data_IF_173776133033
#
_entry.id   IF_173776133033
#
_cell.length_a   1.000
_cell.length_b   1.000
_cell.length_c   1.000
_cell.angle_alpha   90.00
_cell.angle_beta   90.00
_cell.angle_gamma   90.00
#
_symmetry.space_group_name_H-M   'P 1'
#
loop_
_entity.id
_entity.type
_entity.pdbx_description
1 polymer ?
#
# COMPACT_ATOMS: atom_id res chain seq x y z
N UNK A 1 71.47 -2.13 18.48
CA UNK A 1 70.20 -1.00 17.59
C UNK A 1 69.10 -1.02 18.64
N UNK A 2 69.03 -0.76 19.60
CA UNK A 2 67.73 -0.56 20.98
C UNK A 2 66.87 0.10 19.99
N UNK A 3 65.80 -1.33 19.44
CA UNK A 3 64.25 -0.96 19.40
C UNK A 3 63.49 -0.17 20.61
N UNK A 4 63.72 1.34 20.89
CA UNK A 4 63.03 1.46 21.68
C UNK A 4 61.26 1.64 20.79
N UNK A 5 60.56 0.67 21.32
CA UNK A 5 59.25 0.51 21.22
C UNK A 5 58.21 1.75 22.33
N UNK A 6 58.19 2.40 21.29
CA UNK A 6 56.82 3.45 21.58
C UNK A 6 55.44 3.22 22.05
N UNK A 7 55.06 3.10 22.91
CA UNK A 7 53.40 2.75 23.19
C UNK A 7 52.74 3.47 22.84
N UNK A 8 53.04 5.05 22.35
CA UNK A 8 52.30 5.92 22.06
C UNK A 8 50.86 5.00 21.10
N UNK A 9 51.09 4.36 20.20
CA UNK A 9 50.25 3.90 19.14
C UNK A 9 49.23 2.97 19.97
N UNK A 10 49.95 2.63 21.27
CA UNK A 10 48.81 1.66 22.22
C UNK A 10 47.86 2.45 22.81
N UNK A 11 47.92 3.64 23.37
CA UNK A 11 47.00 4.60 23.84
C UNK A 11 45.92 4.96 22.76
N UNK A 12 46.20 4.74 21.56
CA UNK A 12 45.15 5.25 20.18
C UNK A 12 44.54 4.17 20.08
N UNK A 13 44.82 2.89 20.20
CA UNK A 13 44.34 1.78 19.64
C UNK A 13 43.01 1.50 19.72
N UNK A 14 42.34 1.69 20.62
CA UNK A 14 40.48 2.02 20.59
C UNK A 14 39.59 2.81 19.58
N UNK A 15 40.42 4.25 19.70
CA UNK A 15 40.10 4.76 18.77
C UNK A 15 40.36 4.56 17.20
N UNK A 16 41.14 3.63 17.03
CA UNK A 16 41.96 3.17 15.89
C UNK A 16 41.02 2.35 15.27
N UNK A 17 40.65 1.34 16.34
CA UNK A 17 39.48 0.32 16.05
C UNK A 17 38.19 0.66 15.77
N UNK A 18 38.16 1.42 16.40
CA UNK A 18 36.74 2.46 16.55
C UNK A 18 36.91 3.05 14.83
N UNK A 19 37.18 3.86 14.76
CA UNK A 19 37.32 4.93 13.38
C UNK A 19 37.52 3.90 12.20
N UNK A 20 38.41 2.98 12.52
CA UNK A 20 38.16 1.68 11.10
C UNK A 20 36.83 1.18 11.22
N UNK A 21 36.04 0.66 12.13
CA UNK A 21 34.98 0.14 12.23
C UNK A 21 33.89 0.73 11.85
N UNK A 22 33.74 1.95 11.93
CA UNK A 22 33.30 3.32 11.25
C UNK A 22 33.35 3.19 9.94
N UNK A 23 34.48 3.60 9.55
CA UNK A 23 34.61 3.78 8.50
C UNK A 23 34.40 2.62 6.88
N UNK A 24 34.47 1.60 8.03
CA UNK A 24 34.01 0.76 7.00
C UNK A 24 32.60 0.07 6.86
N UNK A 25 31.94 0.05 8.42
CA UNK A 25 30.28 -0.01 8.80
C UNK A 25 29.39 0.72 7.83
N UNK A 26 30.13 1.78 8.11
CA UNK A 26 28.63 3.59 7.15
C UNK A 26 28.66 2.94 6.38
N UNK A 27 29.84 2.95 5.08
CA UNK A 27 29.41 3.29 3.74
C UNK A 27 28.57 1.99 3.21
N UNK A 28 29.02 0.56 4.36
CA UNK A 28 28.12 -0.70 4.13
C UNK A 28 26.61 -0.74 4.78
N UNK A 29 26.11 0.18 5.37
CA UNK A 29 25.09 0.26 6.20
C UNK A 29 24.32 1.33 5.35
N UNK A 30 24.85 2.19 4.94
CA UNK A 30 24.10 2.73 4.35
C UNK A 30 23.45 2.99 2.65
N UNK A 31 24.66 1.53 2.13
CA UNK A 31 24.50 0.95 0.69
C UNK A 31 23.40 -0.11 1.28
N UNK A 32 23.51 -1.17 2.26
CA UNK A 32 22.38 -1.95 2.68
C UNK A 32 21.06 -1.34 2.87
N UNK A 33 21.26 -0.52 3.36
CA UNK A 33 19.89 0.52 4.03
C UNK A 33 19.21 0.52 2.98
N UNK A 34 19.81 1.25 1.63
CA UNK A 34 19.54 1.95 0.56
C UNK A 34 18.82 0.49 0.05
N UNK A 35 19.72 -0.77 -0.40
CA UNK A 35 19.04 -2.06 -1.19
C UNK A 35 17.92 -2.71 -0.49
N UNK A 36 17.87 -2.73 0.78
CA UNK A 36 16.29 -3.14 1.87
C UNK A 36 15.30 -2.36 1.51
N UNK A 37 15.63 -1.41 1.93
CA UNK A 37 14.69 -0.05 2.07
C UNK A 37 13.28 -0.64 0.25
N UNK A 38 14.86 0.08 -0.51
CA UNK A 38 13.79 -0.31 -2.44
C UNK A 38 13.03 -1.91 -2.24
N UNK A 39 13.97 -2.64 -1.45
CA UNK A 39 13.17 -4.25 -1.49
C UNK A 39 11.54 -4.07 -1.10
N UNK A 40 11.90 -3.48 0.00
CA UNK A 40 11.23 -3.94 1.21
C UNK A 40 9.46 -3.19 0.46
N UNK A 41 10.42 -1.55 -0.09
CA UNK A 41 9.20 -0.72 -0.52
C UNK A 41 8.56 -1.20 -2.23
N UNK A 42 9.06 -2.04 -2.90
CA UNK A 42 8.61 -2.78 -3.58
C UNK A 42 7.43 -3.93 -3.28
N UNK A 43 8.34 -4.53 -2.15
CA UNK A 43 7.20 -5.70 -1.51
C UNK A 43 5.88 -4.94 -1.14
N UNK A 44 5.89 -3.56 -0.47
CA UNK A 44 4.77 -3.50 0.14
C UNK A 44 3.80 -2.28 -0.35
N UNK A 45 4.71 -2.04 -1.92
CA UNK A 45 3.59 -1.06 -2.82
C UNK A 45 2.76 -2.14 -4.13
N UNK A 46 3.53 -3.68 -4.02
CA UNK A 46 2.80 -4.49 -4.37
C UNK A 46 1.49 -4.75 -3.75
N UNK A 47 1.48 -5.24 -2.34
CA UNK A 47 0.68 -5.54 -1.35
C UNK A 47 -0.52 -4.38 -1.57
N UNK A 48 -0.17 -3.02 -1.76
CA UNK A 48 -1.54 -1.99 -1.44
C UNK A 48 -1.69 -1.97 -3.02
N UNK A 49 -0.99 -2.04 -4.29
CA UNK A 49 -1.44 -1.89 -5.20
C UNK A 49 -2.46 -2.98 -6.12
N UNK A 50 -2.31 -4.09 -5.24
CA UNK A 50 -3.68 -5.22 -5.79
C UNK A 50 -4.78 -4.78 -4.74
N UNK A 51 -4.68 -4.60 -3.81
CA UNK A 51 -6.11 -4.28 -3.06
C UNK A 51 -6.32 -2.94 -3.90
N UNK A 52 -5.76 -1.57 -4.34
CA UNK A 52 -6.30 -0.50 -4.49
C UNK A 52 -7.08 -0.72 -6.39
N UNK A 53 -6.21 -1.89 -7.01
CA UNK A 53 -6.24 -2.72 -8.45
C UNK A 53 -7.63 -2.63 -8.01
N UNK A 54 -8.19 -3.77 -7.21
CA UNK A 54 -9.00 -4.59 -7.16
C UNK A 54 -10.16 -3.35 -7.25
N UNK A 55 -10.24 -2.43 -6.09
CA UNK A 55 -11.17 -1.64 -5.45
C UNK A 55 -11.44 -0.75 -7.18
N UNK A 56 -10.47 -0.66 -7.67
CA UNK A 56 -10.98 0.20 -9.29
C UNK A 56 -11.45 -0.47 -10.19
N UNK A 57 -11.26 -1.75 -10.55
CA UNK A 57 -11.82 -2.84 -11.26
C UNK A 57 -13.00 -3.27 -10.56
N UNK A 58 -13.39 -3.62 -9.81
CA UNK A 58 -14.75 -3.37 -9.08
C UNK A 58 -15.60 -2.11 -9.89
N UNK A 59 -15.01 -0.99 -9.11
CA UNK A 59 -15.78 0.05 -9.10
C UNK A 59 -16.49 0.51 -10.77
N UNK A 60 -15.17 0.49 -12.07
CA UNK A 60 -15.18 0.57 -13.46
C UNK A 60 -16.84 -0.67 -13.56
N UNK A 61 -16.28 -1.36 -13.23
CA UNK A 61 -16.76 -3.15 -13.58
C UNK A 61 -18.62 -2.61 -13.61
N UNK A 62 -18.67 -2.18 -12.43
CA UNK A 62 -20.25 -2.14 -12.04
C UNK A 62 -20.58 -0.25 -12.43
N UNK A 63 -20.11 0.20 -12.91
CA UNK A 63 -20.23 1.29 -13.57
C UNK A 63 -20.91 1.04 -15.08
N UNK A 64 -20.13 0.09 -15.66
CA UNK A 64 -20.44 -0.63 -16.93
C UNK A 64 -21.84 -1.48 -16.61
N UNK A 65 -22.41 -2.03 -15.76
CA UNK A 65 -23.30 -2.47 -15.61
C UNK A 65 -24.55 -1.86 -15.45
N UNK A 66 -24.21 -0.59 -14.15
CA UNK A 66 -25.29 0.47 -14.22
C UNK A 66 -25.58 1.63 -15.32
N UNK A 67 -24.50 1.36 -16.28
CA UNK A 67 -24.75 1.92 -17.58
C UNK A 67 -25.44 1.60 -18.49
N UNK A 68 -25.51 -0.26 -18.64
CA UNK A 68 -26.07 -0.83 -19.47
C UNK A 68 -27.57 -0.93 -19.22
N UNK A 69 -27.77 -0.61 -17.71
CA UNK A 69 -28.96 -0.66 -17.18
C UNK A 69 -30.13 0.59 -17.25
N UNK A 70 -29.07 1.18 -17.71
CA UNK A 70 -29.70 2.83 -17.81
C UNK A 70 -29.85 3.70 -16.08
N UNK A 71 -29.72 3.30 -15.39
CA UNK A 71 -29.40 3.46 -13.52
C UNK A 71 -27.96 4.44 -13.73
N UNK A 72 -27.13 5.03 -14.48
CA UNK A 72 -25.98 5.83 -14.43
C UNK A 72 -26.04 6.46 -13.73
N UNK A 73 -26.91 7.47 -12.94
CA UNK A 73 -26.85 8.54 -12.44
C UNK A 73 -27.59 8.89 -10.77
N UNK A 74 -27.70 7.13 -10.48
CA UNK A 74 -27.78 7.18 -8.70
C UNK A 74 -26.70 6.95 -8.50
N UNK A 75 -27.30 6.88 -6.63
CA UNK A 75 -26.49 6.85 -5.28
C UNK A 75 -25.22 6.10 -5.82
N UNK A 76 -25.39 5.24 -6.40
CA UNK A 76 -24.35 3.86 -6.53
C UNK A 76 -23.36 4.41 -7.69
N UNK A 77 -23.97 4.96 -8.71
CA UNK A 77 -22.37 5.52 -9.19
C UNK A 77 -21.74 6.65 -8.40
N UNK A 78 -22.57 7.62 -8.42
CA UNK A 78 -21.80 8.58 -7.33
C UNK A 78 -20.86 7.84 -6.50
N UNK A 79 -21.04 6.73 -5.50
CA UNK A 79 -20.51 5.93 -4.36
C UNK A 79 -19.14 5.86 -5.31
N UNK A 80 -19.28 4.75 -6.68
CA UNK A 80 -18.44 4.15 -7.32
C UNK A 80 -17.00 5.66 -7.92
N UNK A 81 -17.98 6.73 -8.25
CA UNK A 81 -17.03 8.02 -8.57
C UNK A 81 -15.89 8.43 -7.39
N UNK A 82 -16.45 8.25 -6.41
CA UNK A 82 -15.90 8.68 -5.23
C UNK A 82 -14.70 7.48 -4.93
N UNK A 83 -14.92 6.37 -5.20
CA UNK A 83 -14.02 5.35 -4.99
C UNK A 83 -12.86 5.74 -6.12
N UNK A 84 -13.20 6.11 -7.26
CA UNK A 84 -12.11 6.22 -8.77
C UNK A 84 -11.40 7.41 -8.12
N UNK A 85 -12.28 8.48 -7.89
CA UNK A 85 -11.17 9.85 -7.59
C UNK A 85 -9.88 9.46 -6.26
N UNK A 86 -10.47 8.61 -5.79
CA UNK A 86 -9.74 8.41 -4.39
C UNK A 86 -8.74 7.59 -4.95
N UNK A 87 -8.64 6.16 -5.70
CA UNK A 87 -7.78 5.09 -6.64
C UNK A 87 -6.76 6.77 -7.83
N UNK A 88 -7.00 7.77 -8.00
CA UNK A 88 -6.92 8.25 -8.58
C UNK A 88 -5.70 9.33 -7.84
N UNK A 89 -5.98 9.24 -6.54
CA UNK A 89 -4.56 10.60 -5.60
C UNK A 89 -3.79 9.04 -5.21
N UNK A 90 -3.41 8.18 -5.60
CA UNK A 90 -2.42 7.33 -5.10
C UNK A 90 -1.03 7.39 -5.97
N UNK A 91 -0.29 7.68 -5.57
CA UNK A 91 1.35 7.89 -6.49
C UNK A 91 1.43 6.33 -7.75
N UNK A 92 1.29 7.02 -8.30
CA UNK A 92 2.43 5.75 -10.04
C UNK A 92 4.06 5.63 -10.35
N UNK A 93 4.36 6.88 -9.33
CA UNK A 93 5.76 6.71 -9.88
C UNK A 93 6.56 7.08 -8.36
N UNK A 94 7.78 6.43 -7.72
CA UNK A 94 8.38 6.71 -7.22
C UNK A 94 9.53 7.47 -7.46
N UNK A 95 9.38 8.59 -7.31
CA UNK A 95 10.45 9.47 -7.54
C UNK A 95 11.63 9.79 -6.47
N UNK A 96 12.49 8.88 -6.00
CA UNK A 96 13.14 8.85 -5.13
C UNK A 96 14.58 10.02 -5.41
N UNK A 97 14.65 10.41 -6.69
CA UNK A 97 15.42 11.72 -6.20
C UNK A 97 15.09 12.44 -5.63
N UNK A 98 13.62 12.51 -5.15
CA UNK A 98 13.29 13.64 -4.46
C UNK A 98 13.85 14.12 -2.94
N UNK A 99 14.30 12.50 -2.35
CA UNK A 99 14.91 12.57 -1.06
C UNK A 99 16.41 13.20 -0.60
N UNK A 100 17.24 13.11 -1.85
CA UNK A 100 18.38 13.91 -1.67
C UNK A 100 18.45 15.49 -1.64
N UNK A 101 17.02 16.18 -2.57
CA UNK A 101 17.24 17.21 -1.83
C UNK A 101 16.09 17.82 -1.43
N UNK A 102 16.66 18.30 -0.05
CA UNK A 102 16.51 19.00 0.98
C UNK A 102 14.54 19.83 0.95
N UNK A 103 13.94 19.88 -0.17
CA UNK A 103 12.84 20.38 -0.44
C UNK A 103 11.41 19.68 -0.65
N UNK A 104 11.03 19.69 0.93
CA UNK A 104 9.61 18.77 1.25
C UNK A 104 8.24 19.99 0.16
N UNK A 105 8.57 18.93 -1.56
CA UNK A 105 7.62 19.61 -1.71
C UNK A 105 6.96 17.81 -1.97
N UNK A 106 6.87 16.68 -1.89
CA UNK A 106 6.42 15.92 -1.27
C UNK A 106 5.45 16.19 -0.09
N UNK A 107 4.12 16.42 -0.44
CA UNK A 107 2.86 16.42 0.76
C UNK A 107 3.32 15.00 1.00
N UNK A 108 3.09 14.75 2.32
CA UNK A 108 2.76 13.78 3.21
C UNK A 108 1.66 13.52 2.86
N UNK A 109 1.64 12.44 1.99
CA UNK A 109 0.61 11.43 1.42
C UNK A 109 0.56 10.40 2.16
N UNK A 110 -0.59 11.07 3.28
CA UNK A 110 -0.60 9.40 4.26
C UNK A 110 -1.65 8.76 3.56
N UNK A 111 -0.61 7.72 2.93
CA UNK A 111 -1.32 6.54 2.15
C UNK A 111 -2.07 5.76 3.35
N UNK A 112 -1.62 5.91 4.68
CA UNK A 112 -2.55 4.73 5.44
C UNK A 112 -4.15 5.04 5.68
N UNK A 113 -3.70 6.87 5.95
CA UNK A 113 -5.11 7.05 5.85
C UNK A 113 -6.27 7.41 4.73
N UNK A 114 -5.78 7.00 3.16
CA UNK A 114 -6.19 7.17 2.10
C UNK A 114 -6.66 5.90 1.89
N UNK A 115 -6.25 4.71 2.07
CA UNK A 115 -6.37 3.41 1.98
C UNK A 115 -7.45 3.14 3.14
N UNK A 116 -7.53 3.20 4.54
CA UNK A 116 -8.57 3.41 4.85
C UNK A 116 -10.05 4.14 4.62
N UNK A 117 -10.12 5.31 4.00
CA UNK A 117 -11.53 6.04 3.36
C UNK A 117 -11.43 5.14 2.06
N UNK A 118 -10.65 4.29 1.28
CA UNK A 118 -10.99 3.72 0.39
C UNK A 118 -12.16 2.70 0.62
N UNK A 119 -11.47 1.77 1.56
CA UNK A 119 -11.83 0.60 2.38
C UNK A 119 -13.44 0.82 2.74
N UNK A 120 -13.96 2.46 3.13
CA UNK A 120 -14.67 2.79 3.74
C UNK A 120 -15.96 2.43 3.16
N UNK A 121 -15.31 3.29 1.76
CA UNK A 121 -15.94 3.71 0.38
C UNK A 121 -16.42 2.46 -0.51
N UNK A 122 -15.76 1.39 -0.31
CA UNK A 122 -16.04 0.78 -1.14
C UNK A 122 -17.02 -0.62 0.22
N UNK A 123 -16.93 -0.54 0.86
CA UNK A 123 -18.30 -1.10 1.98
C UNK A 123 -19.54 -0.43 1.98
N UNK A 124 -19.12 0.84 1.64
CA UNK A 124 -20.55 1.41 1.46
C UNK A 124 -21.07 1.48 -0.10
N UNK A 125 -20.07 1.28 -0.90
CA UNK A 125 -20.40 1.22 -1.89
C UNK A 125 -20.97 -0.24 -2.75
N UNK A 126 -20.70 -1.24 -2.05
CA UNK A 126 -21.20 -2.46 -1.80
C UNK A 126 -22.66 -2.79 -0.85
N UNK A 127 -22.95 -2.04 -0.06
CA UNK A 127 -24.17 -1.75 0.54
C UNK A 127 -25.33 -1.12 -0.36
N UNK A 128 -24.97 -0.36 -1.06
CA UNK A 128 -25.54 0.77 -1.95
C UNK A 128 -26.17 -0.32 -3.20
N UNK A 129 -24.88 -1.39 -3.12
CA UNK A 129 -25.44 -2.04 -4.91
C UNK A 129 -25.64 -3.31 -4.34
N UNK A 130 -25.98 -3.76 -3.32
CA UNK A 130 -27.22 -4.82 -2.57
C UNK A 130 -25.64 -6.22 -2.75
N UNK A 131 -24.70 -5.73 -2.78
CA UNK A 131 -23.44 -6.87 -3.26
C UNK A 131 -22.85 -7.03 -2.22
N UNK A 132 -22.24 -8.43 -1.41
CA UNK A 132 -21.25 -9.00 -0.64
C UNK A 132 -20.01 -8.02 -0.65
N UNK A 133 -19.24 -7.32 0.27
CA UNK A 133 -17.40 -7.71 0.19
C UNK A 133 -17.14 -8.65 0.33
N UNK A 134 -16.22 -8.98 -1.01
CA UNK A 134 -15.50 -10.18 -1.13
C UNK A 134 -14.09 -9.79 -0.88
N UNK A 135 -13.14 -8.70 -0.94
CA UNK A 135 -12.17 -8.70 -0.18
C UNK A 135 -11.56 -8.29 1.12
N UNK A 136 -11.03 -9.59 1.59
CA UNK A 136 -10.99 -9.81 3.14
C UNK A 136 -10.41 -8.82 3.40
N UNK A 137 -9.73 -8.07 3.25
CA UNK A 137 -9.07 -6.46 3.94
C UNK A 137 -10.03 -5.56 4.15
N UNK A 138 -11.60 -5.14 3.69
CA UNK A 138 -12.00 -4.72 3.77
C UNK A 138 -13.32 -5.03 4.95
N UNK A 139 -12.92 -6.71 5.48
CA UNK A 139 -13.35 -7.01 6.80
C UNK A 139 -13.25 -7.10 8.11
N UNK A 140 -12.29 -5.98 8.62
CA UNK A 140 -12.32 -5.80 9.86
C UNK A 140 -13.03 -5.41 10.31
N UNK A 141 -14.43 -6.16 10.94
CA UNK A 141 -15.09 -6.11 11.28
C UNK A 141 -16.44 -7.02 11.69
N UNK A 142 -16.18 -8.16 12.80
CA UNK A 142 -17.59 -8.76 13.22
C UNK A 142 -17.60 -10.33 12.72
N UNK A 143 -16.45 -11.57 12.54
CA UNK A 143 -17.39 -12.37 13.08
C UNK A 143 -15.89 -13.11 13.38
N UNK A 144 -15.99 -13.52 14.55
CA UNK A 144 -15.08 -14.38 15.41
C UNK A 144 -16.27 -15.79 14.84
N UNK A 145 -16.01 -17.05 14.75
CA UNK A 145 -16.91 -17.88 14.83
C UNK A 145 -17.45 -18.61 13.26
N UNK A 146 -17.22 -20.02 12.73
CA UNK A 146 -17.48 -20.49 12.04
C UNK A 146 -16.54 -20.98 11.10
N UNK A 147 -16.27 -22.35 11.04
CA UNK A 147 -15.30 -22.91 9.78
C UNK A 147 -16.57 -23.12 8.22
N UNK A 148 -15.28 -23.03 7.47
CA UNK A 148 -15.11 -23.85 6.17
C UNK A 148 -16.61 -24.21 5.76
N UNK A 149 -17.16 -23.44 4.54
CA UNK A 149 -17.62 -24.02 3.45
C UNK A 149 -17.18 -22.92 2.08
N UNK A 150 -16.28 -23.85 1.04
CA UNK A 150 -16.06 -23.44 -0.27
C UNK A 150 -17.30 -23.21 -0.77
N UNK A 151 -18.54 -22.60 -0.71
CA UNK A 151 -19.57 -22.36 -1.66
C UNK A 151 -19.67 -21.79 -2.84
N UNK A 152 -19.99 -22.50 -4.24
CA UNK A 152 -19.99 -21.34 -4.94
C UNK A 152 -20.97 -20.11 -4.58
N UNK A 153 -20.55 -19.13 -4.94
CA UNK A 153 -21.66 -17.72 -4.55
C UNK A 153 -22.24 -17.58 -6.30
N UNK A 154 -23.36 -18.25 -6.11
CA UNK A 154 -24.78 -17.61 -7.01
C UNK A 154 -25.17 -16.45 -6.76
N UNK A 155 -24.75 -15.94 -7.92
CA UNK A 155 -24.90 -14.25 -8.18
C UNK A 155 -26.48 -14.49 -8.30
N UNK A 156 -27.14 -14.23 -7.64
CA UNK A 156 -28.75 -13.83 -7.50
C UNK A 156 -29.20 -12.56 -8.30
N UNK A 157 -28.62 -13.06 -9.93
CA UNK A 157 -29.10 -11.54 -10.63
C UNK A 157 -30.25 -11.26 -10.79
N UNK A 158 -31.11 -11.83 -10.39
CA UNK A 158 -32.58 -11.03 -10.12
C UNK A 158 -32.37 -9.85 -9.20
N UNK A 159 -32.09 -10.14 -7.85
CA UNK A 159 -32.02 -9.22 -7.08
C UNK A 159 -31.55 -8.29 -7.22
N UNK A 160 -30.34 -8.08 -7.86
CA UNK A 160 -29.46 -7.11 -8.61
C UNK A 160 -30.60 -6.09 -9.69
N UNK A 161 -31.53 -6.60 -10.46
CA UNK A 161 -32.55 -6.34 -11.26
C UNK A 161 -31.67 -6.58 -12.83
N UNK A 162 -30.60 -7.32 -12.75
CA UNK A 162 -30.58 -7.86 -14.12
C UNK A 162 -31.00 -9.20 -14.59
N UNK A 163 -31.91 -8.67 -15.20
CA UNK A 163 -33.11 -9.69 -16.26
C UNK A 163 -31.81 -9.56 -17.65
N UNK A 164 -31.07 -10.67 -17.40
CA UNK A 164 -30.54 -11.11 -18.79
C UNK A 164 -32.08 -11.61 -19.71
#
# INVERSE_FOLDING_TARGET
MDMQLSFDPLLDLEQQFYQRGFDAGLPHGELHGLFEGRELGREKAWELCEEVGYYEGMARLWKGILAAQGKDSGRASQSLDQILSLVFQFPTSNNSSSLSSSSASNADIDIPALLSSLRSKYRTACATLGVRPRLVAAGSSSATGGAEQAGEAEVDLKKVGLSL
#
